data_IF_048534716326
#
_entry.id   IF_048534716326
#
_cell.length_a   1.000
_cell.length_b   1.000
_cell.length_c   1.000
_cell.angle_alpha   90.00
_cell.angle_beta   90.00
_cell.angle_gamma   90.00
#
_symmetry.space_group_name_H-M   'P 1'
#
loop_
_entity.id
_entity.type
_entity.pdbx_description
1 polymer ?
#
# COMPACT_ATOMS: atom_id res chain seq x y z
N UNK A 1 -36.97 -6.45 36.04
CA UNK A 1 -36.03 -5.77 36.93
C UNK A 1 -34.53 -6.11 36.48
N UNK A 2 -33.76 -5.70 35.61
CA UNK A 2 -32.59 -6.43 35.36
C UNK A 2 -31.83 -5.33 34.95
N UNK A 3 -30.70 -4.99 35.78
CA UNK A 3 -29.99 -3.62 35.54
C UNK A 3 -29.11 -4.00 34.67
N UNK A 4 -29.00 -2.82 33.57
CA UNK A 4 -27.62 -2.93 32.30
C UNK A 4 -26.25 -2.85 32.51
N UNK A 5 -25.34 -3.23 33.29
CA UNK A 5 -24.26 -2.72 33.36
C UNK A 5 -23.41 -2.66 32.25
N UNK A 6 -23.22 -1.34 31.77
CA UNK A 6 -22.27 -0.83 30.40
C UNK A 6 -20.17 -1.02 30.99
N UNK A 7 -20.13 -2.27 30.47
CA UNK A 7 -18.70 -2.03 30.76
C UNK A 7 -17.86 -1.38 30.28
N UNK A 8 -17.55 0.08 30.88
CA UNK A 8 -16.76 1.20 30.30
C UNK A 8 -15.32 0.62 30.25
N UNK A 9 -14.56 0.12 29.08
CA UNK A 9 -13.02 -0.42 29.71
C UNK A 9 -12.24 0.75 29.33
N UNK A 10 -12.67 1.70 30.33
CA UNK A 10 -11.27 2.43 30.92
C UNK A 10 -9.91 1.98 30.31
N UNK A 11 -9.65 2.62 29.42
CA UNK A 11 -8.38 2.10 28.80
C UNK A 11 -7.21 2.93 29.67
N UNK A 12 -6.97 2.38 30.57
CA UNK A 12 -5.38 3.16 31.51
C UNK A 12 -4.36 3.38 30.90
N UNK A 13 -3.53 4.42 30.01
CA UNK A 13 -2.56 4.76 29.72
C UNK A 13 -1.46 4.64 30.83
N UNK A 14 -1.03 3.02 29.91
CA UNK A 14 0.55 3.08 30.28
C UNK A 14 1.56 3.46 29.13
N UNK A 15 2.42 4.00 29.45
CA UNK A 15 3.55 4.89 28.48
C UNK A 15 3.55 3.51 28.24
N UNK A 16 3.60 2.88 27.11
CA UNK A 16 4.35 1.90 26.40
C UNK A 16 5.25 2.54 25.17
N UNK A 17 6.42 1.98 25.22
CA UNK A 17 7.32 2.41 24.10
C UNK A 17 6.48 2.47 22.39
N UNK A 18 7.06 3.91 21.93
CA UNK A 18 6.28 3.79 20.76
C UNK A 18 6.88 2.52 19.94
N UNK A 19 6.05 1.99 19.08
CA UNK A 19 6.16 1.05 18.03
C UNK A 19 7.09 1.95 16.69
N UNK A 20 7.90 0.90 16.05
CA UNK A 20 8.66 1.57 15.16
C UNK A 20 7.50 0.44 13.98
N UNK A 21 7.04 1.70 12.84
CA UNK A 21 6.25 0.64 11.52
C UNK A 21 6.93 1.19 10.54
N UNK A 22 6.80 -0.32 9.34
CA UNK A 22 7.32 -0.76 8.19
C UNK A 22 5.80 -0.38 7.47
N UNK A 23 6.10 0.67 6.22
CA UNK A 23 4.80 0.35 5.62
C UNK A 23 5.16 -0.15 4.14
N UNK A 24 4.60 -0.67 3.39
CA UNK A 24 4.16 -1.25 2.39
C UNK A 24 3.36 -0.89 1.44
N UNK A 25 3.67 -0.45 0.50
CA UNK A 25 2.45 0.18 -0.49
C UNK A 25 2.76 -0.55 -1.77
N UNK A 26 1.64 -1.50 -1.82
CA UNK A 26 1.08 -1.68 -3.53
C UNK A 26 0.58 -0.83 -4.91
N UNK A 27 1.54 0.23 -5.01
CA UNK A 27 1.01 1.25 -6.11
C UNK A 27 0.23 0.90 -7.36
N UNK A 28 0.01 -0.45 -7.65
CA UNK A 28 -1.37 -0.97 -8.00
C UNK A 28 -2.50 -1.04 -7.98
N UNK A 29 -2.69 -1.38 -6.55
CA UNK A 29 -4.19 -1.97 -5.66
C UNK A 29 -4.14 -0.64 -5.31
N UNK A 30 -3.22 0.31 -4.47
CA UNK A 30 -3.54 1.81 -4.18
C UNK A 30 -4.27 2.93 -5.27
N UNK A 31 -3.67 2.74 -6.79
CA UNK A 31 -3.94 3.82 -7.96
C UNK A 31 -5.22 2.82 -8.23
N UNK A 32 -5.98 2.19 -7.85
CA UNK A 32 -6.99 1.11 -8.27
C UNK A 32 -8.34 1.39 -6.92
N UNK A 33 -8.11 1.92 -5.82
CA UNK A 33 -8.71 2.40 -4.82
C UNK A 33 -8.86 3.78 -4.95
N UNK A 34 -7.83 4.61 -5.31
CA UNK A 34 -7.84 5.95 -5.68
C UNK A 34 -9.24 6.31 -6.95
N UNK A 35 -8.44 5.51 -7.82
CA UNK A 35 -9.45 5.46 -8.97
C UNK A 35 -11.06 5.19 -8.83
N UNK A 36 -11.58 3.95 -8.52
CA UNK A 36 -13.03 3.52 -8.12
C UNK A 36 -13.56 3.90 -6.76
N UNK A 37 -12.77 3.89 -5.99
CA UNK A 37 -13.44 4.54 -4.39
C UNK A 37 -13.10 6.17 -4.36
N UNK A 38 -12.61 6.92 -4.71
CA UNK A 38 -11.77 7.83 -4.10
C UNK A 38 -11.97 8.90 -5.54
N UNK A 39 -12.40 8.70 -6.73
CA UNK A 39 -12.45 9.38 -8.34
C UNK A 39 -11.06 10.28 -8.56
N UNK A 40 -10.14 9.26 -8.29
CA UNK A 40 -8.73 9.98 -8.83
C UNK A 40 -8.28 11.21 -7.68
N UNK A 41 -8.70 11.11 -6.60
CA UNK A 41 -7.92 12.35 -5.96
C UNK A 41 -7.04 12.16 -5.89
N UNK A 42 -6.13 13.12 -6.20
CA UNK A 42 -4.58 13.35 -5.52
C UNK A 42 -4.35 13.76 -4.17
N UNK A 43 -3.45 12.24 -4.07
CA UNK A 43 -3.05 12.53 -2.25
C UNK A 43 -1.35 12.37 -1.97
N UNK A 44 -0.91 13.01 -1.03
CA UNK A 44 0.10 12.80 -0.54
C UNK A 44 0.75 12.08 0.25
N UNK A 45 1.57 10.84 -0.59
CA UNK A 45 2.29 9.92 0.10
C UNK A 45 3.09 10.02 1.25
N UNK A 46 3.92 11.25 1.98
CA UNK A 46 4.14 11.26 2.90
C UNK A 46 2.93 11.53 4.11
N UNK A 47 2.29 11.95 3.67
CA UNK A 47 0.81 11.91 4.91
C UNK A 47 0.17 10.65 4.53
N UNK A 48 0.16 9.87 3.78
CA UNK A 48 -0.48 8.48 3.70
C UNK A 48 0.19 7.67 4.83
N UNK A 49 1.63 7.35 4.04
CA UNK A 49 2.96 6.63 5.22
C UNK A 49 2.96 7.01 6.81
N UNK A 50 2.55 8.67 6.77
CA UNK A 50 2.22 8.81 8.47
C UNK A 50 0.97 8.53 9.01
N UNK A 51 0.03 8.43 8.21
CA UNK A 51 -1.42 7.93 8.46
C UNK A 51 -1.19 6.17 9.06
N UNK A 52 -0.85 5.54 8.43
CA UNK A 52 -0.72 4.14 8.19
C UNK A 52 0.13 3.66 9.09
N UNK A 53 1.52 4.72 9.45
CA UNK A 53 2.21 4.48 10.78
C UNK A 53 1.37 4.62 12.07
N UNK A 54 0.67 5.48 12.24
CA UNK A 54 0.29 5.96 13.59
C UNK A 54 -0.26 5.37 14.30
N UNK A 55 -0.44 5.04 15.81
CA UNK A 55 0.51 5.84 16.37
C UNK A 55 2.09 5.51 16.30
N UNK A 56 2.42 4.75 15.39
CA UNK A 56 3.75 4.06 16.04
C UNK A 56 4.84 5.29 15.11
N UNK A 57 5.98 5.34 15.40
CA UNK A 57 7.58 5.62 14.54
C UNK A 57 7.18 5.20 13.13
N UNK A 58 7.44 5.96 11.91
CA UNK A 58 7.65 5.35 10.61
C UNK A 58 9.24 5.20 10.42
N UNK A 59 9.66 3.81 10.54
CA UNK A 59 10.91 3.69 10.33
C UNK A 59 11.09 4.01 8.56
N UNK A 60 10.42 3.51 7.44
CA UNK A 60 10.53 3.31 6.03
C UNK A 60 8.97 3.08 5.30
N UNK A 61 8.84 4.05 4.46
CA UNK A 61 7.49 3.68 3.89
C UNK A 61 8.54 2.94 2.12
N UNK A 62 8.16 1.67 1.48
CA UNK A 62 7.95 0.90 0.55
C UNK A 62 6.89 0.69 -0.97
N UNK A 63 7.51 1.50 -1.50
CA UNK A 63 6.46 1.80 -2.73
C UNK A 63 6.36 0.62 -4.08
N UNK A 64 5.89 -0.49 -4.03
CA UNK A 64 6.36 -0.73 -5.12
C UNK A 64 5.44 -1.00 -6.31
N UNK A 65 5.43 -0.69 -7.69
CA UNK A 65 5.27 -0.65 -8.62
C UNK A 65 5.64 -1.07 -10.04
N UNK A 66 5.50 -1.48 -11.53
CA UNK A 66 5.94 -1.62 -12.57
C UNK A 66 5.93 -0.33 -13.37
N UNK A 67 7.27 0.14 -14.36
CA UNK A 67 7.06 1.58 -15.12
C UNK A 67 5.96 0.67 -16.56
N UNK A 68 5.04 1.48 -16.83
CA UNK A 68 4.30 0.84 -18.35
C UNK A 68 5.46 0.74 -19.20
N UNK A 69 5.12 -0.60 -20.17
CA UNK A 69 5.95 -1.26 -21.16
C UNK A 69 5.97 -0.09 -22.15
N UNK A 70 6.80 -0.66 -22.66
CA UNK A 70 7.14 0.19 -24.48
C UNK A 70 7.47 -1.00 -25.44
N UNK A 71 6.81 -0.47 -26.69
CA UNK A 71 7.36 -1.67 -27.71
C UNK A 71 8.48 -0.63 -28.37
N UNK A 72 9.17 -1.71 -28.89
CA UNK A 72 10.52 -1.25 -29.88
C UNK A 72 10.04 -1.13 -31.79
N UNK A 73 10.30 0.18 -31.86
CA UNK A 73 10.27 1.50 -31.31
C UNK A 73 8.64 1.60 -30.45
N UNK A 74 8.65 2.55 -29.22
CA UNK A 74 8.58 3.16 -28.95
C UNK A 74 7.21 3.90 -29.29
N UNK A 75 5.91 4.00 -29.21
CA UNK A 75 4.65 5.04 -29.73
C UNK A 75 4.75 6.19 -28.56
N UNK A 76 4.20 7.25 -29.31
CA UNK A 76 4.46 8.66 -28.56
C UNK A 76 3.56 8.35 -27.25
N UNK A 77 2.62 8.08 -27.46
CA UNK A 77 1.37 7.58 -25.84
C UNK A 77 2.21 6.73 -25.22
N UNK A 78 2.78 5.85 -25.42
CA UNK A 78 4.05 4.78 -24.39
C UNK A 78 4.84 5.63 -23.67
N UNK A 79 5.77 6.27 -24.49
CA UNK A 79 6.70 7.54 -24.23
C UNK A 79 6.12 8.62 -23.00
N UNK A 80 5.04 8.80 -23.47
CA UNK A 80 4.43 10.04 -22.11
C UNK A 80 3.94 9.13 -20.99
N UNK A 81 3.31 7.90 -21.26
CA UNK A 81 2.73 7.04 -20.20
C UNK A 81 4.20 7.35 -19.38
N UNK A 82 5.25 6.35 -19.59
CA UNK A 82 6.46 5.78 -19.09
C UNK A 82 7.11 6.94 -18.80
N UNK A 83 7.04 8.55 -19.06
CA UNK A 83 7.65 9.47 -18.66
C UNK A 83 6.97 10.32 -17.45
N UNK A 84 5.66 10.00 -17.45
CA UNK A 84 4.53 10.39 -16.53
C UNK A 84 4.85 9.44 -15.32
N UNK A 85 5.08 8.35 -15.02
CA UNK A 85 5.16 6.95 -14.29
C UNK A 85 6.22 7.32 -13.72
N UNK A 86 7.69 7.26 -14.39
CA UNK A 86 8.91 7.82 -14.30
C UNK A 86 9.12 9.34 -13.00
N UNK A 87 8.73 10.10 -14.13
CA UNK A 87 8.53 11.19 -12.80
C UNK A 87 7.58 11.18 -11.92
N UNK A 88 6.64 10.68 -11.22
CA UNK A 88 6.03 10.13 -10.29
C UNK A 88 6.75 9.36 -9.44
N UNK A 89 7.50 8.52 -9.74
CA UNK A 89 8.18 7.69 -8.74
C UNK A 89 9.69 7.86 -8.38
N UNK A 90 10.38 8.50 -9.56
CA UNK A 90 11.11 9.50 -9.35
C UNK A 90 10.86 11.07 -7.87
N UNK A 91 9.57 11.03 -7.95
CA UNK A 91 9.68 12.32 -7.20
C UNK A 91 9.29 11.50 -5.37
N UNK A 92 8.72 10.11 -5.57
CA UNK A 92 8.47 9.53 -4.15
C UNK A 92 9.82 9.28 -3.55
N UNK A 93 10.70 8.93 -4.62
CA UNK A 93 11.90 8.17 -4.17
C UNK A 93 12.62 9.64 -3.11
N UNK A 94 12.45 11.02 -4.01
CA UNK A 94 12.80 11.90 -2.96
C UNK A 94 12.34 12.33 -1.77
N UNK A 95 11.08 11.48 -1.43
CA UNK A 95 10.60 11.72 0.11
C UNK A 95 11.34 11.36 1.01
N UNK A 96 11.44 11.85 2.04
CA UNK A 96 11.82 11.22 3.31
C UNK A 96 11.09 10.03 3.74
N UNK A 97 12.79 9.03 4.29
CA UNK A 97 12.32 7.85 4.84
C UNK A 97 11.26 6.78 3.37
N UNK A 98 11.49 7.11 2.12
CA UNK A 98 10.62 6.26 1.48
C UNK A 98 11.41 5.64 0.70
N UNK A 99 11.18 4.48 0.17
CA UNK A 99 11.73 4.10 -0.77
C UNK A 99 11.04 3.42 -2.14
N UNK A 100 11.52 3.76 -2.80
CA UNK A 100 10.69 2.86 -4.20
C UNK A 100 11.46 1.72 -5.11
N UNK A 101 10.19 0.85 -5.65
CA UNK A 101 11.28 -0.72 -5.74
C UNK A 101 10.26 -0.91 -7.42
N UNK A 102 10.99 -0.88 -8.26
CA UNK A 102 9.90 -0.49 -9.14
C UNK A 102 10.53 -2.55 -10.27
N UNK A 103 9.34 -3.28 -10.55
CA UNK A 103 9.25 -4.26 -11.41
C UNK A 103 9.63 -4.25 -13.01
N UNK A 104 8.94 -5.01 -13.11
CA UNK A 104 9.14 -5.47 -15.01
C UNK A 104 7.49 -5.49 -15.26
N UNK A 105 7.16 -4.79 -16.36
CA UNK A 105 6.37 -5.12 -17.31
C UNK A 105 6.95 -6.73 -18.08
N UNK A 106 6.39 -7.92 -18.61
CA UNK A 106 6.30 -8.68 -19.55
C UNK A 106 5.12 -8.82 -20.13
N UNK A 107 5.61 -8.71 -21.77
CA UNK A 107 4.55 -8.77 -22.47
C UNK A 107 4.61 -10.34 -22.99
N UNK A 108 3.60 -10.63 -22.89
CA UNK A 108 2.38 -12.20 -22.84
C UNK A 108 1.70 -12.33 -24.40
N UNK A 109 1.38 -11.56 -25.05
CA UNK A 109 0.75 -11.27 -26.08
C UNK A 109 -0.03 -10.81 -26.42
N UNK A 110 -1.87 -11.18 -26.88
CA UNK A 110 -2.63 -10.08 -27.32
C UNK A 110 -3.58 -11.05 -26.77
N UNK A 111 -4.87 -10.73 -26.03
CA UNK A 111 -5.88 -11.62 -26.04
C UNK A 111 -6.79 -12.19 -26.91
N UNK A 112 -7.97 -12.34 -26.76
CA UNK A 112 -8.75 -12.56 -27.70
C UNK A 112 -9.42 -11.75 -28.44
N UNK A 113 -9.38 -10.47 -27.71
CA UNK A 113 -10.41 -9.22 -28.41
C UNK A 113 -9.15 -8.33 -28.87
N UNK A 114 -7.56 -9.14 -28.61
CA UNK A 114 -6.54 -7.94 -30.02
C UNK A 114 -6.02 -7.11 -29.16
N UNK A 115 -6.16 -7.15 -27.42
CA UNK A 115 -5.55 -6.67 -26.87
C UNK A 115 -4.30 -7.23 -26.41
N UNK A 116 -3.37 -6.15 -25.86
CA UNK A 116 -2.06 -6.89 -25.33
C UNK A 116 -2.04 -6.86 -23.99
N UNK A 117 -1.43 -7.86 -23.56
CA UNK A 117 -1.12 -8.79 -22.30
C UNK A 117 -0.15 -8.49 -21.38
N UNK A 118 -0.12 -7.90 -20.15
CA UNK A 118 1.26 -7.81 -19.72
C UNK A 118 1.12 -8.44 -18.28
N UNK A 119 2.14 -8.80 -17.64
CA UNK A 119 2.50 -9.59 -16.64
C UNK A 119 3.59 -9.00 -16.00
N UNK A 120 3.10 -8.19 -13.93
CA UNK A 120 3.56 -7.36 -13.78
C UNK A 120 4.81 -8.84 -12.93
N UNK A 121 5.96 -8.90 -13.14
CA UNK A 121 7.09 -9.61 -12.70
C UNK A 121 7.84 -9.24 -11.82
N UNK A 122 8.37 -9.56 -10.51
CA UNK A 122 9.21 -9.45 -9.39
C UNK A 122 8.63 -8.13 -8.16
N UNK A 123 7.76 -7.89 -8.39
CA UNK A 123 6.91 -6.59 -7.60
C UNK A 123 6.50 -7.17 -6.25
N UNK A 124 5.92 -8.60 -6.19
CA UNK A 124 5.47 -8.95 -5.32
C UNK A 124 6.56 -10.08 -4.38
N UNK A 125 7.14 -10.68 -5.53
CA UNK A 125 8.67 -11.20 -4.63
C UNK A 125 9.15 -9.85 -4.02
N UNK A 126 9.49 -8.88 -4.44
CA UNK A 126 10.60 -7.79 -3.60
C UNK A 126 9.43 -7.62 -2.38
N UNK A 127 8.34 -7.28 -2.45
CA UNK A 127 7.49 -6.90 -1.09
C UNK A 127 7.82 -7.85 -0.11
N UNK A 128 7.12 -8.99 -0.60
CA UNK A 128 7.11 -10.23 0.51
C UNK A 128 8.68 -10.48 0.65
N UNK A 129 9.73 -10.67 0.29
CA UNK A 129 11.38 -10.64 1.11
C UNK A 129 11.63 -9.28 1.57
N UNK A 130 11.38 -8.12 1.24
CA UNK A 130 11.38 -6.97 1.92
C UNK A 130 10.71 -6.93 3.60
N UNK A 131 9.61 -7.24 3.28
CA UNK A 131 8.76 -7.31 4.42
C UNK A 131 9.14 -8.87 5.74
N UNK A 132 9.78 -9.95 4.84
CA UNK A 132 10.21 -10.90 5.67
C UNK A 132 11.40 -10.92 5.89
N UNK A 133 12.46 -10.06 5.58
CA UNK A 133 14.26 -9.72 6.38
C UNK A 133 13.66 -8.22 7.06
N UNK A 134 13.01 -7.78 7.08
CA UNK A 134 12.79 -6.12 8.24
C UNK A 134 12.49 -6.82 9.19
N UNK A 135 11.21 -7.76 9.30
CA UNK A 135 10.31 -8.04 10.53
C UNK A 135 11.69 -9.31 10.93
N UNK A 136 12.15 -9.83 10.06
CA UNK A 136 13.61 -10.75 10.58
C UNK A 136 14.71 -10.12 11.85
N UNK A 137 15.01 -8.73 11.22
CA UNK A 137 15.97 -8.01 11.93
C UNK A 137 15.68 -7.48 13.07
N UNK A 138 14.54 -8.00 13.67
CA UNK A 138 13.70 -7.19 14.88
C UNK A 138 13.89 -5.88 14.72
N UNK A 139 13.85 -4.95 13.36
CA UNK A 139 13.81 -3.50 13.91
C UNK A 139 12.56 -2.85 13.81
N UNK A 140 11.70 -3.52 13.44
CA UNK A 140 10.27 -2.98 13.34
C UNK A 140 9.25 -3.89 14.43
N UNK A 141 8.47 -3.46 15.09
CA UNK A 141 7.07 -4.08 15.47
C UNK A 141 6.40 -3.90 14.75
N UNK A 142 5.22 -3.07 14.30
CA UNK A 142 4.41 -3.21 13.08
C UNK A 142 4.76 -3.05 11.70
N UNK A 143 3.98 -3.86 11.10
CA UNK A 143 3.94 -3.59 9.55
C UNK A 143 2.43 -3.20 9.42
N UNK A 144 2.36 -2.21 8.40
CA UNK A 144 0.90 -1.54 7.44
C UNK A 144 1.28 -1.98 6.09
N UNK A 145 0.46 -2.84 5.57
CA UNK A 145 0.33 -3.21 3.99
C UNK A 145 -0.90 -2.48 3.47
N UNK A 146 -0.61 -1.77 1.94
CA UNK A 146 -1.90 -1.97 1.69
C UNK A 146 -2.14 -2.52 0.12
N UNK A 147 -2.90 -3.46 0.05
CA UNK A 147 -2.83 -4.38 -0.61
C UNK A 147 -4.13 -4.97 -0.39
N UNK A 148 -4.80 -5.74 -1.93
CA UNK A 148 -5.76 -6.70 -2.04
C UNK A 148 -5.60 -8.07 -2.17
N UNK A 149 -4.26 -8.20 -2.31
CA UNK A 149 -3.80 -9.60 -3.34
C UNK A 149 -3.18 -10.71 -2.18
N UNK A 150 -3.92 -11.78 -2.25
CA UNK A 150 -3.45 -12.70 -1.46
C UNK A 150 -2.35 -13.17 -1.34
N UNK A 151 -1.44 -13.01 -2.85
CA UNK A 151 0.15 -13.45 -3.03
C UNK A 151 0.77 -12.95 -1.91
N UNK A 152 0.39 -11.92 -1.14
CA UNK A 152 1.17 -11.54 0.17
C UNK A 152 0.65 -12.18 1.52
N UNK A 153 0.44 -13.39 1.68
CA UNK A 153 -0.17 -13.78 2.31
C UNK A 153 1.30 -14.87 3.07
N UNK A 154 1.98 -15.19 2.60
CA UNK A 154 3.24 -15.93 3.06
C UNK A 154 3.86 -14.64 3.69
N UNK A 155 4.11 -13.94 3.48
CA UNK A 155 5.22 -12.82 3.58
C UNK A 155 4.39 -12.15 5.25
N UNK A 156 3.10 -12.26 5.24
CA UNK A 156 2.09 -11.31 6.89
C UNK A 156 2.67 -12.69 7.81
N UNK A 157 2.55 -14.27 7.31
CA UNK A 157 2.50 -15.17 7.87
C UNK A 157 4.41 -15.18 8.81
N UNK A 158 5.09 -14.91 7.78
CA UNK A 158 6.32 -14.57 8.24
C UNK A 158 6.76 -13.24 9.30
N UNK A 159 6.24 -12.44 8.76
CA UNK A 159 6.13 -11.16 9.93
C UNK A 159 5.51 -11.38 11.22
N UNK A 160 4.17 -12.09 11.48
CA UNK A 160 3.82 -12.40 12.35
C UNK A 160 4.29 -13.81 13.60
N UNK A 161 5.31 -14.27 12.85
CA UNK A 161 5.87 -15.62 13.42
C UNK A 161 6.91 -15.00 14.10
N UNK A 162 7.95 -14.14 13.61
CA UNK A 162 8.77 -12.77 14.41
C UNK A 162 7.89 -11.89 15.09
N UNK A 163 6.89 -11.88 15.38
CA UNK A 163 6.14 -11.59 16.58
C UNK A 163 5.55 -10.07 16.12
N UNK A 164 5.56 -9.62 14.83
CA UNK A 164 5.33 -8.56 14.40
C UNK A 164 3.75 -8.38 13.59
N UNK A 165 3.29 -7.23 14.46
CA UNK A 165 1.69 -6.95 14.27
C UNK A 165 1.65 -6.28 12.94
N UNK A 166 0.40 -6.85 12.24
CA UNK A 166 0.38 -6.60 10.68
C UNK A 166 -0.85 -5.94 10.89
N UNK A 167 -1.45 -4.96 10.16
CA UNK A 167 -2.25 -4.24 9.73
C UNK A 167 -2.61 -4.13 8.32
N UNK A 168 -3.59 -4.43 7.59
CA UNK A 168 -3.47 -4.49 6.42
C UNK A 168 -4.94 -3.24 6.18
N UNK A 169 -4.35 -2.45 5.65
CA UNK A 169 -5.37 -1.31 4.97
C UNK A 169 -5.47 -1.57 3.27
N UNK A 170 -6.58 -1.37 2.92
CA UNK A 170 -7.38 -1.63 2.24
C UNK A 170 -8.54 -1.00 1.25
N UNK A 171 -9.00 -0.94 -0.21
CA UNK A 171 -10.48 -0.16 -0.13
C UNK A 171 -11.64 -0.69 0.28
N UNK A 172 -12.59 -0.08 -0.58
CA UNK A 172 -13.78 -0.28 -0.06
C UNK A 172 -14.59 -2.07 0.13
N UNK A 173 -15.16 -2.43 0.72
CA UNK A 173 -14.90 -3.80 1.36
C UNK A 173 -16.78 -3.98 0.15
N UNK A 174 -17.46 -2.97 -0.19
CA UNK A 174 -18.81 -2.75 -0.86
C UNK A 174 -18.42 -2.82 -2.19
N UNK A 175 -16.79 -2.76 -2.76
CA UNK A 175 -16.47 -2.53 -4.12
C UNK A 175 -16.28 -3.73 -4.50
N UNK A 176 -16.64 -4.50 -5.79
CA UNK A 176 -16.08 -5.46 -6.32
C UNK A 176 -14.60 -5.34 -6.65
N UNK A 177 -14.69 -4.03 -6.70
CA UNK A 177 -12.87 -4.14 -7.74
C UNK A 177 -11.87 -3.64 -6.84
N UNK A 178 -11.89 -3.48 -5.48
CA UNK A 178 -11.30 -2.36 -4.74
C UNK A 178 -11.15 -3.47 -3.33
N UNK A 179 -12.37 -4.24 -3.16
CA UNK A 179 -12.67 -5.33 -1.51
C UNK A 179 -10.72 -6.27 -1.76
N UNK A 180 -10.50 -6.40 -0.53
CA UNK A 180 -9.31 -7.56 -0.30
C UNK A 180 -9.87 -8.95 -0.45
N UNK A 181 -8.88 -9.65 -0.86
CA UNK A 181 -9.61 -10.82 -1.06
C UNK A 181 -9.74 -11.21 0.26
N UNK A 182 -10.77 -12.01 0.42
CA UNK A 182 -11.22 -12.76 2.25
C UNK A 182 -10.01 -13.26 2.84
N UNK A 183 -9.04 -14.20 2.21
CA UNK A 183 -8.40 -14.95 3.05
C UNK A 183 -6.90 -13.58 3.67
N UNK A 184 -6.61 -12.61 3.09
CA UNK A 184 -5.93 -11.52 3.44
C UNK A 184 -6.45 -11.04 4.12
N UNK A 185 -7.88 -10.78 3.81
CA UNK A 185 -8.78 -9.98 4.88
C UNK A 185 -8.35 -10.46 6.88
N UNK A 186 -8.72 -11.56 6.42
CA UNK A 186 -8.78 -12.71 7.69
C UNK A 186 -7.28 -12.60 8.06
N UNK A 187 -6.40 -13.24 7.91
CA UNK A 187 -5.00 -13.23 8.26
C UNK A 187 -4.26 -11.67 8.93
N UNK A 188 -4.73 -10.73 8.54
CA UNK A 188 -4.11 -9.65 9.22
C UNK A 188 -4.55 -9.56 10.59
N UNK A 189 -3.87 -8.56 11.59
CA UNK A 189 -4.00 -8.30 12.76
C UNK A 189 -5.14 -6.84 13.13
N UNK A 190 -4.62 -6.31 12.50
CA UNK A 190 -5.26 -5.21 12.19
C UNK A 190 -6.11 -5.02 10.52
N UNK A 191 -7.28 -4.24 10.76
CA UNK A 191 -7.67 -3.91 9.29
C UNK A 191 -8.16 -2.32 9.37
N UNK A 192 -8.00 -1.62 8.27
CA UNK A 192 -8.24 0.03 7.95
C UNK A 192 -8.50 0.13 6.62
N UNK A 193 -10.20 0.39 6.69
CA UNK A 193 -10.27 0.92 5.47
C UNK A 193 -9.40 2.67 5.20
N UNK A 194 -9.70 2.59 3.88
CA UNK A 194 -8.56 3.85 3.15
C UNK A 194 -9.98 5.11 2.89
N UNK A 195 -10.76 5.53 3.84
CA UNK A 195 -12.17 6.20 3.48
C UNK A 195 -12.10 7.30 2.98
N UNK A 196 -13.14 7.79 2.68
CA UNK A 196 -13.33 9.30 2.40
C UNK A 196 -12.27 10.44 3.05
N UNK A 197 -12.94 10.25 4.72
CA UNK A 197 -12.29 11.29 5.25
C UNK A 197 -11.09 11.12 5.31
N UNK A 198 -10.04 10.07 5.64
CA UNK A 198 -8.67 10.12 5.78
C UNK A 198 -8.18 10.47 4.30
N UNK A 199 -8.61 10.31 3.09
CA UNK A 199 -8.27 10.97 1.47
C UNK A 199 -8.36 12.13 1.48
N UNK A 200 -9.15 12.95 2.08
CA UNK A 200 -9.72 13.94 2.31
C UNK A 200 -8.49 15.12 2.97
N UNK A 201 -8.06 14.50 4.38
CA UNK A 201 -7.25 15.12 5.44
C UNK A 201 -5.76 14.41 4.26
N UNK A 202 -5.57 13.68 3.72
CA UNK A 202 -4.19 13.58 3.11
C UNK A 202 -4.09 14.08 1.87
N UNK A 203 -4.98 14.48 0.98
CA UNK A 203 -5.13 15.27 -0.39
C UNK A 203 -4.21 16.24 -0.35
N UNK A 204 -3.64 16.23 -1.51
CA UNK A 204 -2.57 17.28 -2.08
C UNK A 204 -3.22 18.66 -2.52
N UNK A 205 -2.59 19.31 -1.66
CA UNK A 205 -3.05 20.67 -1.84
C UNK A 205 -2.49 21.38 -2.92
N UNK A 206 -3.44 22.32 -4.09
CA UNK A 206 -3.00 22.65 -5.64
C UNK A 206 -1.77 22.97 -4.96
N UNK A 207 -0.99 23.26 -5.99
CA UNK A 207 0.51 24.01 -6.02
C UNK A 207 -0.36 25.49 -5.80
N UNK A 208 -0.11 26.33 -5.27
CA UNK A 208 -0.59 27.60 -5.92
C UNK A 208 0.86 27.98 -6.30
N UNK A 209 0.63 28.56 -7.61
CA UNK A 209 1.52 29.04 -8.37
C UNK A 209 1.92 30.49 -8.38
N UNK A 210 3.28 30.52 -8.17
CA UNK A 210 4.02 31.63 -7.74
C UNK A 210 4.07 32.37 -8.77
#
# INVERSE_FOLDING_TARGET
MVCGKTADHFFVGGGGDMGVAAIFLDGGYIEKVLRFDHGQMPIDFSKLAQAMAAPDELLRAHYYHCLPYQSNPPTEEEKERYAMRHRFTTALSFLPRFEVRLGRLAYRGVSSDGKPIFQQKRVDCMLGVDMALLAAKGKITNVAIFTGDSDFIPAIEAAKREGVLVTLWHGSLTSDDTKPSRELFEIADERRELTREIVEKIARQPRQRR
#
